data_IF_018281490891
#
_entry.id   IF_018281490891
#
_cell.length_a   1.000
_cell.length_b   1.000
_cell.length_c   1.000
_cell.angle_alpha   90.00
_cell.angle_beta   90.00
_cell.angle_gamma   90.00
#
_symmetry.space_group_name_H-M   'P 1'
#
loop_
_entity.id
_entity.type
_entity.pdbx_description
1 polymer ?
#
# COMPACT_ATOMS: atom_id res chain seq x y z
N UNK A 1 27.45 27.30 32.81
CA UNK A 1 27.42 25.94 32.01
C UNK A 1 26.88 24.98 32.31
N UNK A 2 25.41 24.99 31.84
CA UNK A 2 24.25 23.85 31.64
C UNK A 2 24.57 23.13 30.55
N UNK A 3 24.74 21.89 30.83
CA UNK A 3 24.81 20.56 30.01
C UNK A 3 23.41 20.46 29.51
N UNK A 4 22.59 20.54 28.18
CA UNK A 4 21.70 19.75 27.78
C UNK A 4 21.37 18.69 27.93
N UNK A 5 20.54 17.99 28.20
CA UNK A 5 20.49 16.22 28.15
C UNK A 5 20.22 16.03 26.30
N UNK A 6 21.30 15.30 26.22
CA UNK A 6 21.18 14.33 24.56
C UNK A 6 19.74 13.72 25.03
N UNK A 7 18.88 13.53 23.85
CA UNK A 7 17.73 12.67 23.84
C UNK A 7 18.30 11.62 22.91
N UNK A 8 17.91 10.17 23.34
CA UNK A 8 18.59 9.02 23.19
C UNK A 8 17.79 8.43 21.88
N UNK A 9 18.99 8.85 20.91
CA UNK A 9 18.24 7.79 19.56
C UNK A 9 17.56 6.53 20.29
N UNK A 10 16.00 6.26 19.46
CA UNK A 10 15.08 4.83 19.68
C UNK A 10 16.17 4.31 18.62
N UNK A 11 16.47 3.37 18.52
CA UNK A 11 17.54 2.25 17.69
C UNK A 11 16.15 1.01 17.29
N UNK A 12 15.17 1.33 16.86
CA UNK A 12 14.13 0.68 15.99
C UNK A 12 14.63 0.90 14.80
N UNK A 13 14.94 -0.58 14.32
CA UNK A 13 15.16 -0.58 12.47
C UNK A 13 14.12 -0.10 12.26
N UNK A 14 14.36 1.17 11.45
CA UNK A 14 13.20 1.74 9.92
C UNK A 14 13.63 0.29 9.01
N UNK A 15 12.09 -0.43 8.92
CA UNK A 15 12.02 -1.36 7.92
C UNK A 15 11.34 -0.32 6.47
N UNK A 16 11.73 -0.91 5.63
CA UNK A 16 10.73 -0.21 4.16
C UNK A 16 9.61 0.99 4.51
N UNK A 17 9.98 2.33 4.20
CA UNK A 17 8.91 3.12 3.79
C UNK A 17 8.52 3.20 2.42
N UNK A 18 6.57 4.38 2.98
CA UNK A 18 6.00 4.15 1.69
C UNK A 18 5.72 6.13 1.66
N UNK A 19 5.87 6.78 0.61
CA UNK A 19 6.28 7.68 0.61
C UNK A 19 5.20 8.47 -0.17
N UNK A 20 4.07 9.29 -0.04
CA UNK A 20 3.23 10.27 -1.18
C UNK A 20 3.54 11.79 -0.78
N UNK A 21 3.56 12.55 -2.18
CA UNK A 21 3.34 14.39 -2.12
C UNK A 21 1.65 13.72 -2.16
N UNK A 22 1.26 15.03 -1.20
CA UNK A 22 -0.15 15.20 -1.12
C UNK A 22 -0.02 16.82 -2.19
N UNK A 23 -0.87 16.75 -3.59
CA UNK A 23 -0.67 18.36 -4.20
C UNK A 23 -2.33 17.95 -4.39
N UNK A 24 -3.13 19.09 -3.92
CA UNK A 24 -4.49 19.55 -3.57
C UNK A 24 -4.82 20.71 -4.56
N UNK A 25 -5.42 20.87 -5.17
CA UNK A 25 -6.67 21.91 -5.59
C UNK A 25 -7.19 22.51 -4.42
N UNK A 26 -7.31 23.85 -5.11
CA UNK A 26 -7.91 24.68 -3.97
C UNK A 26 -9.40 24.25 -3.32
N UNK A 27 -9.59 25.07 -2.05
CA UNK A 27 -10.43 25.26 -0.88
C UNK A 27 -11.35 24.05 -0.52
N UNK A 28 -10.61 23.79 0.51
CA UNK A 28 -11.59 23.45 1.60
C UNK A 28 -11.29 23.45 3.35
N UNK A 29 -11.68 24.12 4.03
CA UNK A 29 -10.50 24.28 5.44
C UNK A 29 -10.31 23.53 6.54
N UNK A 30 -10.81 22.18 5.96
CA UNK A 30 -10.98 20.81 7.37
C UNK A 30 -9.83 19.79 6.60
N UNK A 31 -9.53 19.72 5.65
CA UNK A 31 -8.42 18.41 5.14
C UNK A 31 -6.96 18.61 5.36
N UNK A 32 -6.63 18.12 6.62
CA UNK A 32 -5.09 18.58 6.74
C UNK A 32 -3.87 18.57 6.01
N UNK A 33 -3.85 18.03 4.73
CA UNK A 33 -2.70 18.05 3.66
C UNK A 33 -2.68 19.66 3.09
N UNK A 34 -2.04 20.50 3.20
CA UNK A 34 -2.07 21.71 2.58
C UNK A 34 -1.51 21.12 1.19
N UNK A 35 -1.40 22.37 0.42
CA UNK A 35 0.01 22.30 -0.77
C UNK A 35 0.84 21.90 -0.33
N UNK A 36 2.59 20.79 -1.17
CA UNK A 36 3.18 20.44 -0.44
C UNK A 36 3.60 20.01 0.70
N UNK A 37 2.63 19.61 1.61
CA UNK A 37 2.92 18.60 2.54
C UNK A 37 3.23 16.87 2.26
N UNK A 38 4.59 16.62 2.48
CA UNK A 38 4.40 15.15 2.67
C UNK A 38 4.03 13.94 3.51
N UNK A 39 3.42 13.26 2.87
CA UNK A 39 3.10 11.91 4.58
C UNK A 39 4.18 10.78 3.75
N UNK A 40 4.27 10.28 5.22
CA UNK A 40 5.04 8.84 4.97
C UNK A 40 4.09 8.02 5.53
N UNK A 41 4.19 6.54 5.03
CA UNK A 41 4.17 5.50 6.29
C UNK A 41 5.21 4.92 6.47
N UNK A 42 5.30 4.67 7.64
CA UNK A 42 6.46 3.47 7.97
C UNK A 42 6.31 1.98 8.30
N UNK A 43 6.90 1.24 8.13
CA UNK A 43 6.47 -0.30 8.64
C UNK A 43 6.77 -0.37 10.26
N UNK A 44 6.01 -0.99 11.10
CA UNK A 44 6.52 -1.15 12.73
C UNK A 44 5.86 -2.90 12.88
N UNK A 45 6.38 -2.86 13.97
CA UNK A 45 6.26 -4.58 14.36
C UNK A 45 4.68 -4.51 15.34
N UNK A 46 3.63 -3.47 15.30
CA UNK A 46 2.50 -4.11 15.36
C UNK A 46 1.37 -2.79 14.97
N UNK A 47 1.82 -1.67 14.33
CA UNK A 47 1.31 -1.06 13.61
C UNK A 47 1.94 -0.21 12.38
N UNK A 48 0.96 0.31 11.65
CA UNK A 48 1.95 1.18 10.61
C UNK A 48 1.83 2.80 11.03
N UNK A 49 3.27 3.26 11.12
CA UNK A 49 3.47 4.93 11.93
C UNK A 49 3.25 5.68 10.54
N UNK A 50 2.72 6.86 10.73
CA UNK A 50 3.25 7.83 9.80
C UNK A 50 3.43 8.86 10.27
N UNK A 51 3.89 10.04 9.69
CA UNK A 51 4.83 10.84 10.17
C UNK A 51 4.65 11.84 8.78
N UNK A 52 4.21 13.33 9.18
CA UNK A 52 4.21 14.68 7.76
C UNK A 52 5.20 15.15 7.78
N UNK A 53 5.77 15.56 6.54
CA UNK A 53 6.62 16.64 6.56
C UNK A 53 6.08 18.07 5.81
N UNK A 54 6.18 19.49 6.43
CA UNK A 54 6.08 20.32 5.84
C UNK A 54 7.10 21.09 4.96
N UNK A 55 8.08 20.57 5.12
CA UNK A 55 9.31 21.26 4.23
C UNK A 55 10.40 20.73 2.98
N UNK A 56 9.47 19.74 2.64
CA UNK A 56 10.13 18.61 1.41
C UNK A 56 11.03 17.68 1.62
N UNK A 57 10.36 17.56 3.38
CA UNK A 57 11.40 16.16 3.69
C UNK A 57 12.42 16.34 4.73
N UNK A 58 12.44 17.82 4.90
CA UNK A 58 13.96 18.12 5.47
C UNK A 58 13.45 17.84 7.02
N UNK A 59 12.73 17.74 6.98
CA UNK A 59 12.23 17.66 8.62
C UNK A 59 10.88 16.78 8.69
N UNK A 60 10.73 16.08 9.78
CA UNK A 60 9.43 15.25 9.91
C UNK A 60 8.77 15.31 11.22
N UNK A 61 7.65 15.61 11.57
CA UNK A 61 7.02 15.66 12.90
C UNK A 61 6.69 14.42 13.68
N UNK A 62 6.90 14.01 14.56
CA UNK A 62 6.73 12.92 15.58
C UNK A 62 6.29 11.97 14.97
N UNK A 63 6.71 10.26 14.95
CA UNK A 63 5.28 9.51 13.90
C UNK A 63 4.06 9.60 15.33
N UNK A 64 2.97 9.32 14.52
CA UNK A 64 2.02 8.58 14.97
C UNK A 64 1.36 7.53 14.65
N UNK A 65 0.69 6.62 15.19
CA UNK A 65 -0.37 5.63 14.20
C UNK A 65 -1.23 5.84 13.74
N UNK A 66 -0.65 5.07 12.39
CA UNK A 66 -1.68 5.30 11.24
C UNK A 66 -3.18 4.83 11.23
N UNK A 67 -2.67 3.24 11.51
CA UNK A 67 -3.76 1.73 12.10
C UNK A 67 -3.29 0.63 12.60
N UNK A 68 -3.69 -0.23 13.21
CA UNK A 68 -3.08 -1.41 13.28
C UNK A 68 -2.77 -2.30 12.00
N UNK A 69 -1.41 -2.87 12.38
CA UNK A 69 -0.89 -3.57 10.92
C UNK A 69 0.00 -4.43 11.66
N UNK A 70 -0.15 -5.66 10.67
CA UNK A 70 0.97 -7.00 10.82
C UNK A 70 2.16 -6.16 10.01
N UNK A 71 3.54 -6.80 11.08
CA UNK A 71 5.03 -6.41 10.54
C UNK A 71 5.10 -6.56 9.00
N UNK A 72 4.45 -5.44 8.12
CA UNK A 72 4.92 -5.72 6.65
C UNK A 72 4.54 -4.30 6.18
N UNK A 73 5.37 -4.19 4.88
CA UNK A 73 5.12 -2.83 4.01
C UNK A 73 3.41 -2.89 4.03
N UNK A 74 3.30 -1.37 3.96
CA UNK A 74 1.94 -1.22 3.18
C UNK A 74 2.32 0.06 2.56
N UNK A 75 1.90 0.50 1.21
CA UNK A 75 1.79 1.32 0.70
C UNK A 75 0.61 2.33 0.59
N UNK A 76 0.81 3.78 0.06
CA UNK A 76 -0.27 4.74 -0.47
C UNK A 76 0.50 4.95 -1.50
N UNK A 77 -0.29 5.85 -2.88
CA UNK A 77 -0.56 6.70 -3.69
C UNK A 77 -1.24 7.06 -3.84
N UNK A 78 -1.17 8.31 -4.33
CA UNK A 78 -2.34 9.81 -4.77
C UNK A 78 -2.59 9.16 -6.56
N UNK A 79 -3.74 9.10 -6.74
CA UNK A 79 -4.05 8.17 -8.11
C UNK A 79 -4.17 9.82 -8.84
N UNK A 80 -4.49 9.42 -10.05
CA UNK A 80 -4.82 10.61 -10.97
C UNK A 80 -6.13 11.11 -10.99
N UNK A 81 -7.09 10.53 -10.60
CA UNK A 81 -8.18 10.94 -9.55
C UNK A 81 -8.11 12.24 -8.41
N UNK A 82 -7.03 12.49 -7.70
CA UNK A 82 -6.97 12.55 -6.53
C UNK A 82 -6.87 11.73 -5.49
N UNK A 83 -7.82 11.19 -5.48
CA UNK A 83 -7.99 9.62 -4.70
C UNK A 83 -6.62 9.23 -3.88
N UNK A 84 -6.34 8.96 -2.78
CA UNK A 84 -5.22 7.96 -2.42
C UNK A 84 -5.84 6.45 -2.32
N UNK A 85 -4.67 5.73 -2.60
CA UNK A 85 -4.89 4.68 -2.78
C UNK A 85 -4.25 3.92 -1.81
N UNK A 86 -4.97 3.15 -1.06
CA UNK A 86 -3.69 2.12 -0.04
C UNK A 86 -3.94 0.95 -0.30
N UNK A 87 -2.65 0.13 0.12
CA UNK A 87 -2.71 -1.80 0.07
C UNK A 87 -1.89 -1.87 1.10
N UNK A 88 -2.76 -2.49 1.86
CA UNK A 88 -2.53 -3.43 2.86
C UNK A 88 -2.92 -4.92 3.24
N UNK A 89 -2.38 -5.57 4.61
CA UNK A 89 -2.95 -7.02 4.33
C UNK A 89 -3.85 -6.41 5.57
N UNK A 90 -4.88 -7.44 5.37
CA UNK A 90 -6.38 -7.26 6.13
C UNK A 90 -7.17 -6.59 5.88
N UNK A 91 -8.65 -6.93 5.64
CA UNK A 91 -9.85 -6.22 5.27
C UNK A 91 -10.68 -5.33 5.69
N UNK A 92 -10.24 -4.88 7.27
CA UNK A 92 -10.52 -3.86 8.26
C UNK A 92 -9.32 -3.11 8.53
N UNK A 93 -9.70 -1.59 8.06
CA UNK A 93 -8.46 -0.79 8.72
C UNK A 93 -8.38 -0.74 10.59
N UNK A 94 -9.62 -0.74 11.15
CA UNK A 94 -9.31 -0.49 12.26
C UNK A 94 -8.71 -2.62 12.73
N UNK A 95 -8.30 -3.00 12.46
CA UNK A 95 -7.89 -4.10 12.57
C UNK A 95 -6.43 -4.94 11.86
N UNK A 96 -5.21 -5.18 12.68
CA UNK A 96 -4.57 -6.35 12.56
C UNK A 96 -4.83 -7.57 12.15
N UNK A 97 -4.23 -7.89 11.10
CA UNK A 97 -4.49 -9.97 11.07
C UNK A 97 -3.00 -10.20 11.62
N UNK A 98 -2.80 -11.80 11.64
CA UNK A 98 -2.50 -12.43 12.71
C UNK A 98 -0.87 -12.78 12.20
N UNK A 99 -1.06 -12.86 11.02
CA UNK A 99 -0.40 -12.83 9.87
C UNK A 99 -0.14 -12.20 8.75
N UNK A 100 0.62 -11.98 7.85
CA UNK A 100 0.63 -11.73 6.30
C UNK A 100 -0.15 -12.26 5.86
N UNK A 101 -1.63 -12.09 5.61
CA UNK A 101 -2.60 -11.91 4.83
C UNK A 101 -3.52 -11.06 4.18
N UNK A 102 -4.42 -11.63 3.30
CA UNK A 102 -5.41 -10.53 2.83
C UNK A 102 -4.68 -9.35 2.27
N UNK A 103 -4.14 -9.13 1.45
CA UNK A 103 -3.57 -8.04 0.95
C UNK A 103 -4.82 -7.27 -0.03
N UNK A 104 -4.89 -6.07 0.50
CA UNK A 104 -6.67 -5.67 0.26
C UNK A 104 -5.95 -4.10 -0.21
N UNK A 105 -6.84 -3.48 -0.82
CA UNK A 105 -7.20 -2.05 -1.50
C UNK A 105 -8.12 -1.24 -1.46
N UNK A 106 -7.84 -0.28 -0.28
CA UNK A 106 -8.85 0.75 0.03
C UNK A 106 -8.33 2.23 -0.78
N UNK A 107 -9.59 2.94 -1.14
CA UNK A 107 -9.54 4.23 -1.55
C UNK A 107 -10.18 5.41 -0.06
N UNK A 108 -9.10 6.43 -0.52
CA UNK A 108 -9.65 7.52 0.48
C UNK A 108 -9.58 9.00 -0.21
N UNK A 109 -10.72 9.08 -0.47
CA UNK A 109 -10.97 10.38 -0.73
C UNK A 109 -10.90 11.86 -0.14
N UNK A 110 -10.84 12.20 0.96
CA UNK A 110 -10.77 12.60 2.05
C UNK A 110 -9.18 12.88 2.44
N UNK A 111 -8.24 12.55 1.83
CA UNK A 111 -6.44 12.76 2.60
C UNK A 111 -6.26 11.63 3.69
N UNK A 112 -7.04 10.88 3.61
CA UNK A 112 -6.64 9.35 4.73
C UNK A 112 -7.13 9.43 5.94
N UNK A 113 -8.17 10.51 5.83
CA UNK A 113 -8.81 10.86 6.58
C UNK A 113 -9.97 9.27 6.98
N UNK A 114 -10.68 9.19 5.98
CA UNK A 114 -11.53 7.61 5.85
C UNK A 114 -11.11 7.32 4.96
N UNK A 115 -11.50 5.63 5.07
CA UNK A 115 -11.27 5.08 3.99
C UNK A 115 -12.71 3.84 3.67
N UNK A 116 -12.60 3.53 1.82
CA UNK A 116 -13.77 3.46 1.47
C UNK A 116 -13.66 2.38 0.37
N UNK A 117 -14.61 1.40 -0.15
CA UNK A 117 -13.83 0.52 -1.16
C UNK A 117 -13.21 -0.72 -0.18
N UNK A 118 -12.99 -1.66 -0.89
CA UNK A 118 -12.08 -2.93 -0.74
C UNK A 118 -11.85 -3.68 -1.93
N UNK A 119 -11.03 -4.16 -2.07
CA UNK A 119 -10.82 -4.62 -3.13
C UNK A 119 -10.05 -5.87 -2.79
N UNK A 120 -10.20 -7.08 -2.24
CA UNK A 120 -8.93 -8.11 -1.64
C UNK A 120 -8.55 -8.54 -3.09
N UNK A 121 -7.32 -8.43 -3.07
CA UNK A 121 -5.98 -8.63 -4.23
C UNK A 121 -5.51 -10.02 -3.85
N UNK A 122 -5.11 -10.63 -2.71
CA UNK A 122 -4.97 -11.55 -2.32
C UNK A 122 -5.43 -12.50 -1.04
N UNK A 123 -5.99 -13.18 -0.77
CA UNK A 123 -6.69 -13.85 0.15
C UNK A 123 -5.84 -14.69 0.77
N UNK A 124 -4.75 -14.98 0.29
CA UNK A 124 -3.68 -16.34 0.62
C UNK A 124 -2.59 -15.53 1.89
N UNK A 125 -2.15 -16.52 3.41
CA UNK A 125 -0.92 -15.97 3.70
C UNK A 125 0.53 -15.95 3.04
N UNK A 126 1.00 -15.58 3.52
CA UNK A 126 2.35 -15.73 3.16
C UNK A 126 2.79 -14.52 1.97
N UNK A 127 2.00 -12.99 1.81
CA UNK A 127 1.52 -12.57 1.09
C UNK A 127 2.50 -11.24 1.68
N UNK A 128 3.53 -10.51 1.06
CA UNK A 128 4.56 -9.93 1.77
C UNK A 128 4.23 -8.31 1.20
N UNK A 129 5.59 -7.84 0.33
CA UNK A 129 5.65 -6.41 0.03
C UNK A 129 5.07 -6.04 -0.89
N UNK A 130 3.85 -5.31 -1.25
CA UNK A 130 3.11 -4.49 -2.69
C UNK A 130 4.21 -3.31 -3.05
N UNK A 131 4.32 -3.07 -4.29
CA UNK A 131 4.43 -1.88 -4.31
C UNK A 131 3.42 -1.47 -6.11
N UNK A 132 2.97 -0.26 -6.34
CA UNK A 132 2.30 -0.15 -7.19
C UNK A 132 2.85 1.18 -8.20
N UNK A 133 1.76 0.73 -9.85
CA UNK A 133 2.05 2.10 -10.78
C UNK A 133 0.27 2.50 -11.34
N UNK A 134 0.60 3.31 -11.66
CA UNK A 134 -1.02 3.73 -12.20
C UNK A 134 -0.39 4.57 -13.78
N UNK A 135 -1.04 3.28 -14.63
CA UNK A 135 -0.98 3.83 -15.88
C UNK A 135 -1.51 4.98 -16.70
N UNK A 136 -1.22 5.52 -17.84
CA UNK A 136 -2.01 6.70 -18.30
C UNK A 136 -3.18 6.24 -18.78
N UNK A 137 -3.61 4.89 -18.76
CA UNK A 137 -5.11 4.65 -19.10
C UNK A 137 -6.42 4.23 -17.98
N UNK A 138 -5.39 4.69 -16.62
CA UNK A 138 -6.13 4.35 -15.52
C UNK A 138 -5.81 3.09 -14.79
N UNK A 139 -5.54 2.15 -15.22
CA UNK A 139 -4.98 1.23 -15.13
C UNK A 139 -4.23 0.86 -13.74
N UNK A 140 -4.60 0.18 -12.72
CA UNK A 140 -3.55 0.05 -11.70
C UNK A 140 -3.01 -1.20 -11.54
N UNK A 141 -1.49 -1.15 -11.53
CA UNK A 141 -0.79 -2.49 -10.92
C UNK A 141 0.28 -2.75 -10.23
N UNK A 142 -0.34 -3.71 -9.33
CA UNK A 142 0.11 -3.48 -7.76
C UNK A 142 0.74 -5.23 -8.21
N UNK A 143 1.97 -5.15 -7.94
CA UNK A 143 2.48 -6.18 -7.78
C UNK A 143 3.38 -6.75 -6.24
N UNK A 144 3.52 -7.64 -5.64
CA UNK A 144 3.88 -8.34 -4.73
C UNK A 144 4.49 -9.93 -4.80
N UNK A 145 5.20 -10.33 -3.38
CA UNK A 145 5.92 -11.08 -3.20
C UNK A 145 4.91 -11.94 -2.21
N UNK A 146 5.21 -13.21 -2.66
CA UNK A 146 4.56 -14.54 -2.25
C UNK A 146 5.55 -15.88 -1.49
N UNK A 147 5.47 -16.31 -0.10
CA UNK A 147 6.04 -17.52 0.16
C UNK A 147 7.74 -16.95 -0.32
N UNK A 148 8.33 -16.14 0.09
CA UNK A 148 9.52 -16.00 -0.01
C UNK A 148 10.50 -17.19 -0.31
N UNK A 149 10.34 -18.09 1.26
CA UNK A 149 11.44 -19.04 1.35
C UNK A 149 10.97 -20.74 0.78
N UNK A 150 9.64 -20.25 0.12
CA UNK A 150 8.57 -21.43 -0.51
C UNK A 150 8.47 -21.55 -1.50
N UNK A 151 6.98 -21.04 -1.56
CA UNK A 151 6.24 -20.54 -3.09
C UNK A 151 7.91 -19.74 -4.30
N UNK A 152 8.20 -18.69 -3.67
CA UNK A 152 9.09 -17.74 -4.27
C UNK A 152 8.31 -17.33 -5.48
N UNK A 153 6.92 -16.70 -5.37
CA UNK A 153 6.09 -16.07 -6.05
C UNK A 153 6.63 -14.55 -6.18
N UNK A 154 6.45 -14.21 -7.38
CA UNK A 154 6.44 -12.79 -7.69
C UNK A 154 5.32 -12.58 -8.41
N UNK A 155 3.90 -11.66 -8.29
CA UNK A 155 2.25 -11.27 -8.90
C UNK A 155 2.59 -10.16 -9.13
N UNK A 156 1.35 -10.00 -9.87
CA UNK A 156 1.06 -9.18 -10.07
C UNK A 156 -0.69 -8.81 -9.97
N UNK A 157 -1.32 -7.82 -9.78
CA UNK A 157 -3.13 -7.36 -9.88
C UNK A 157 -3.24 -6.28 -10.82
N UNK A 158 -4.14 -6.47 -11.64
CA UNK A 158 -4.25 -5.12 -13.12
C UNK A 158 -5.86 -5.14 -12.16
N UNK A 159 -6.28 -3.77 -12.08
CA UNK A 159 -7.43 -3.45 -11.84
C UNK A 159 -7.60 -2.02 -11.93
N UNK A 160 -8.77 -1.24 -11.39
CA UNK A 160 -9.17 0.31 -11.91
C UNK A 160 -9.58 0.69 -10.33
N UNK A 161 -10.05 1.85 -10.23
CA UNK A 161 -10.44 2.34 -8.94
C UNK A 161 -12.40 1.70 -9.26
N UNK A 162 -13.20 1.56 -9.83
CA UNK A 162 -14.12 1.45 -9.69
C UNK A 162 -14.23 -0.14 -9.31
N UNK A 163 -13.16 -1.24 -9.73
CA UNK A 163 -13.12 -2.49 -8.99
C UNK A 163 -12.74 -1.79 -7.58
N UNK A 164 -12.40 -1.34 -6.79
CA UNK A 164 -12.08 -0.89 -5.50
C UNK A 164 -13.52 -0.37 -4.84
N UNK A 165 -13.98 0.66 -5.23
CA UNK A 165 -15.52 1.16 -4.83
C UNK A 165 -16.04 -0.34 -5.23
N UNK A 166 -16.88 -0.81 -6.12
CA UNK A 166 -17.37 -2.40 -6.73
C UNK A 166 -17.10 -3.41 -5.33
N UNK A 167 -15.70 -3.38 -4.31
CA UNK A 167 -15.24 -4.26 -4.25
C UNK A 167 -14.85 -6.02 -4.92
N UNK A 168 -14.84 -5.81 -5.93
CA UNK A 168 -14.77 -7.00 -6.60
C UNK A 168 -14.39 -6.58 -8.46
N UNK A 169 -14.01 -7.60 -9.38
CA UNK A 169 -13.62 -7.04 -10.72
C UNK A 169 -14.90 -6.65 -11.32
N UNK A 170 -15.21 -5.96 -11.99
CA UNK A 170 -16.21 -4.95 -13.17
C UNK A 170 -15.44 -4.16 -13.74
N UNK A 171 -14.16 -4.14 -13.93
CA UNK A 171 -13.30 -3.38 -15.02
C UNK A 171 -12.73 -4.25 -16.24
N UNK A 172 -12.72 -3.74 -17.92
CA UNK A 172 -12.36 -4.69 -18.44
C UNK A 172 -10.86 -4.82 -18.19
N UNK A 173 -10.59 -6.40 -18.66
CA UNK A 173 -8.85 -7.05 -18.28
C UNK A 173 -8.74 -7.27 -16.89
N UNK A 174 -9.22 -6.23 -15.72
CA UNK A 174 -9.06 -6.46 -14.90
C UNK A 174 -8.43 -8.06 -14.28
N UNK A 175 -7.43 -8.53 -13.44
CA UNK A 175 -6.95 -10.05 -13.39
C UNK A 175 -6.07 -9.47 -11.87
N UNK A 176 -6.26 -10.55 -10.84
CA UNK A 176 -6.14 -11.25 -9.71
C UNK A 176 -4.97 -11.69 -9.59
N UNK A 177 -3.76 -11.94 -8.41
CA UNK A 177 -2.55 -13.06 -8.60
C UNK A 177 -1.97 -13.29 -9.56
N UNK A 178 -1.42 -12.59 -10.97
CA UNK A 178 -0.84 -13.06 -11.81
C UNK A 178 0.08 -13.48 -11.72
N UNK A 179 0.91 -14.67 -12.24
CA UNK A 179 1.84 -14.89 -11.91
C UNK A 179 3.03 -14.52 -12.64
N UNK A 180 4.00 -13.60 -12.03
CA UNK A 180 5.11 -13.25 -13.01
C UNK A 180 6.58 -14.26 -12.82
N UNK A 181 6.21 -14.89 -11.50
CA UNK A 181 7.72 -15.52 -11.27
C UNK A 181 7.10 -16.76 -10.28
N UNK A 182 7.55 -17.93 -10.59
CA UNK A 182 7.21 -18.77 -8.77
C UNK A 182 8.86 -20.16 -8.95
N UNK A 183 9.03 -20.57 -7.75
CA UNK A 183 9.67 -21.83 -7.51
C UNK A 183 9.29 -23.16 -8.74
N UNK A 184 8.09 -23.13 -9.19
CA UNK A 184 7.55 -24.52 -10.13
C UNK A 184 7.84 -23.87 -10.83
N UNK A 185 7.82 -22.78 -11.50
CA UNK A 185 7.23 -22.29 -13.21
C UNK A 185 8.70 -21.53 -13.50
N UNK A 186 9.20 -21.02 -13.14
CA UNK A 186 10.80 -20.32 -13.01
C UNK A 186 10.05 -19.31 -13.38
N UNK A 187 10.90 -18.41 -14.72
CA UNK A 187 9.58 -16.93 -15.21
C UNK A 187 8.65 -17.12 -15.82
N UNK A 188 7.43 -16.92 -16.09
CA UNK A 188 6.34 -17.10 -16.81
C UNK A 188 6.71 -16.12 -17.97
N UNK A 189 7.42 -16.41 -19.04
CA UNK A 189 7.24 -15.56 -20.21
C UNK A 189 6.64 -14.86 -20.84
N UNK A 190 4.92 -15.37 -20.57
CA UNK A 190 3.44 -15.17 -21.44
C UNK A 190 4.07 -16.39 -22.71
N UNK A 191 2.41 -16.52 -23.33
CA UNK A 191 2.25 -17.28 -24.62
C UNK A 191 0.71 -18.00 -24.24
N UNK A 192 0.59 -18.41 -25.24
CA UNK A 192 -1.11 -19.31 -25.39
C UNK A 192 -0.96 -20.68 -24.19
N UNK A 193 -0.11 -20.97 -23.86
CA UNK A 193 0.10 -21.84 -22.89
C UNK A 193 0.57 -21.41 -20.92
N UNK A 194 0.85 -19.89 -21.34
CA UNK A 194 1.49 -19.56 -19.83
C UNK A 194 0.33 -19.49 -19.00
N UNK A 195 0.59 -19.94 -17.55
CA UNK A 195 -0.48 -20.53 -16.43
C UNK A 195 -0.87 -19.22 -16.16
N UNK A 196 -2.28 -19.38 -16.77
CA UNK A 196 -3.42 -17.88 -15.83
C UNK A 196 -3.85 -18.71 -14.70
N UNK A 197 -3.73 -17.52 -13.33
CA UNK A 197 -4.42 -18.15 -12.29
C UNK A 197 -5.66 -17.65 -12.71
N UNK A 198 -6.53 -18.87 -13.24
CA UNK A 198 -7.84 -18.43 -13.09
C UNK A 198 -8.86 -18.13 -12.24
N UNK A 199 -9.90 -16.91 -12.42
CA UNK A 199 -10.67 -16.65 -11.56
C UNK A 199 -11.22 -17.53 -10.58
N UNK A 200 -10.75 -18.13 -9.22
CA UNK A 200 -11.45 -18.37 -8.25
C UNK A 200 -11.96 -17.25 -7.56
#
# INVERSE_FOLDING_TARGET
MSLSPRMKALTGGIGAASFSRTVASTSTPWSNLRHGRLWMLSRGMQAAWQSCSDDDGKTWQPQTTAFPHVNSKCIFRRLQSGNILLIRHGQKIAKATPARQELTAFLSADEGQTWSGKLLLDERTGVSYPDMAQAPNGDIYVHYDRGRTSAAEILFARFREEDVKAGKLVSEGASLKNIVKSRLLGMNRGGADAPTTSNE
#
